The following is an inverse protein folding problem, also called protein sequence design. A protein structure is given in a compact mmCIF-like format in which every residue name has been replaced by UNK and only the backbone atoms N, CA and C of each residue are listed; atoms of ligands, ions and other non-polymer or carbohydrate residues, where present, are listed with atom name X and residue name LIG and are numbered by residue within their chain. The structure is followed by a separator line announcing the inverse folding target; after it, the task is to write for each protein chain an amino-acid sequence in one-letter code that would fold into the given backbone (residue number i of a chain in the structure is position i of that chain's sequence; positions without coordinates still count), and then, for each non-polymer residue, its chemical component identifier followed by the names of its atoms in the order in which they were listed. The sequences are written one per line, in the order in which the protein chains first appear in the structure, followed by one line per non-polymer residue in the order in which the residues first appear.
data_IF_404928164822
#
_entry.id   IF_404928164822
#
_cell.length_a   1.000
_cell.length_b   1.000
_cell.length_c   1.000
_cell.angle_alpha   90.00
_cell.angle_beta   90.00
_cell.angle_gamma   90.00
#
_symmetry.space_group_name_H-M   'P 1'
#
loop_
_entity.id
_entity.type
_entity.pdbx_description
1 polymer ?
#
# COMPACT_ATOMS: atom_id res chain seq x y z
N UNK A 1 3.70 23.20 9.04
CA UNK A 1 2.99 21.86 9.07
C UNK A 1 1.44 21.96 9.19
N UNK A 2 0.25 21.22 8.30
CA UNK A 2 -0.66 21.68 8.09
C UNK A 2 -1.63 21.10 9.37
N UNK A 3 -2.52 22.04 9.94
CA UNK A 3 -3.34 21.49 10.77
C UNK A 3 -4.73 20.61 10.81
N UNK A 4 -4.02 19.22 9.91
CA UNK A 4 -4.68 18.06 10.13
C UNK A 4 -4.21 16.39 10.54
N UNK A 5 -2.99 16.93 11.58
CA UNK A 5 -2.83 15.72 12.20
C UNK A 5 -3.30 16.00 13.50
N UNK A 6 -4.16 16.92 14.17
CA UNK A 6 -4.82 17.27 15.10
C UNK A 6 -6.04 17.34 15.38
N UNK A 7 -6.49 16.76 13.98
CA UNK A 7 -8.17 16.84 13.47
C UNK A 7 -8.77 15.38 13.62
N UNK A 8 -7.92 14.67 13.91
CA UNK A 8 -8.02 12.75 13.83
C UNK A 8 -8.34 12.60 14.89
N UNK A 9 -9.67 12.15 15.09
CA UNK A 9 -10.48 11.65 16.52
C UNK A 9 -9.90 10.34 16.99
N UNK A 10 -9.24 9.79 15.81
CA UNK A 10 -8.86 8.08 16.06
C UNK A 10 -7.27 7.89 15.92
N UNK A 11 -6.39 7.82 17.09
CA UNK A 11 -4.69 7.81 16.55
C UNK A 11 -4.54 6.14 17.41
N UNK A 12 -4.03 5.71 16.65
CA UNK A 12 -3.86 4.09 17.07
C UNK A 12 -2.24 4.29 16.93
N UNK A 13 -2.04 3.54 17.92
CA UNK A 13 -0.19 3.27 18.55
C UNK A 13 -0.26 1.55 18.20
N UNK A 14 0.52 0.81 17.10
CA UNK A 14 0.64 -0.43 16.76
C UNK A 14 1.99 -0.64 17.37
N UNK A 15 2.72 -1.54 18.29
CA UNK A 15 3.73 -2.03 18.43
C UNK A 15 3.87 -3.64 18.02
N UNK A 16 5.09 -3.82 17.53
CA UNK A 16 5.22 -5.56 17.69
C UNK A 16 6.06 -5.50 18.91
N UNK A 17 6.24 -6.55 19.41
CA UNK A 17 7.47 -6.83 20.68
C UNK A 17 7.39 -8.23 20.89
N UNK A 18 8.75 -8.38 21.53
CA UNK A 18 8.98 -10.42 21.80
C UNK A 18 8.47 -10.47 23.68
N UNK A 19 9.97 -10.43 23.82
CA UNK A 19 10.19 -10.55 25.64
C UNK A 19 9.88 -9.36 26.81
N UNK A 20 9.86 -7.64 25.58
CA UNK A 20 10.15 -6.88 26.30
C UNK A 20 9.27 -5.55 26.20
N UNK A 21 7.86 -5.84 26.89
CA UNK A 21 7.04 -5.39 26.56
C UNK A 21 7.16 -3.61 27.06
N UNK A 22 8.24 -2.96 27.79
CA UNK A 22 8.70 -1.92 28.12
C UNK A 22 8.90 -1.03 26.75
N UNK A 23 9.06 -1.29 25.22
CA UNK A 23 9.24 -0.66 24.12
C UNK A 23 7.57 0.01 24.27
N UNK A 24 6.62 -0.49 24.33
CA UNK A 24 5.19 0.03 24.12
C UNK A 24 5.14 1.22 25.31
N UNK A 25 5.83 1.49 26.11
CA UNK A 25 5.61 2.29 27.30
C UNK A 25 6.86 3.56 26.64
N UNK A 26 8.19 3.10 26.34
CA UNK A 26 9.03 3.83 25.84
C UNK A 26 8.84 4.45 24.55
N UNK A 27 7.87 3.71 23.92
CA UNK A 27 7.20 4.60 22.61
C UNK A 27 6.14 5.68 22.91
N UNK A 28 5.41 5.27 24.03
CA UNK A 28 4.16 5.89 24.14
C UNK A 28 4.77 7.09 25.13
N UNK A 29 5.72 7.12 25.84
CA UNK A 29 6.18 8.29 26.38
C UNK A 29 6.79 8.93 25.12
N UNK A 30 7.70 8.99 24.65
CA UNK A 30 8.12 9.70 23.49
C UNK A 30 7.53 10.10 22.75
N UNK A 31 6.06 10.04 22.42
CA UNK A 31 5.21 10.47 21.97
C UNK A 31 4.36 11.40 22.29
N UNK A 32 4.38 11.22 23.22
CA UNK A 32 3.60 12.25 24.25
C UNK A 32 4.01 13.43 24.91
N UNK A 33 5.72 13.30 25.20
CA UNK A 33 6.54 14.13 25.30
C UNK A 33 7.23 14.99 24.16
N UNK A 34 6.88 14.70 23.33
CA UNK A 34 7.46 14.98 21.47
C UNK A 34 6.91 16.73 21.28
N UNK A 35 7.40 17.88 21.05
CA UNK A 35 7.31 18.71 21.25
C UNK A 35 5.70 18.76 20.07
N UNK A 36 5.30 18.47 19.46
CA UNK A 36 4.56 17.88 18.60
C UNK A 36 3.45 16.66 18.94
N UNK A 37 2.83 16.49 20.16
CA UNK A 37 2.58 15.40 20.82
C UNK A 37 2.11 14.13 19.66
N UNK A 38 1.96 12.97 19.81
CA UNK A 38 1.07 12.05 19.08
C UNK A 38 0.17 11.42 20.19
N UNK A 39 -0.93 11.76 20.99
CA UNK A 39 -1.45 11.10 21.71
C UNK A 39 -2.24 10.10 21.25
N UNK A 40 -1.87 8.71 21.39
CA UNK A 40 -2.88 7.31 20.96
C UNK A 40 -4.62 7.32 21.60
N UNK A 41 -5.29 7.16 20.70
CA UNK A 41 -6.78 6.91 21.73
C UNK A 41 -6.98 5.20 21.61
N UNK A 42 -6.03 4.80 21.44
CA UNK A 42 -6.19 3.36 21.44
C UNK A 42 -4.64 2.95 21.04
N UNK A 43 -3.74 1.64 21.74
CA UNK A 43 -2.83 0.78 21.83
C UNK A 43 -3.19 -0.33 21.26
N UNK A 44 -2.36 -0.84 20.20
CA UNK A 44 -2.74 -2.56 19.52
C UNK A 44 -1.06 -2.82 20.17
N UNK A 45 -0.95 -4.17 20.30
CA UNK A 45 0.31 -4.71 20.43
C UNK A 45 0.16 -6.61 19.83
N UNK A 46 1.32 -6.37 18.73
CA UNK A 46 1.45 -7.96 18.06
C UNK A 46 2.54 -8.73 18.68
N UNK A 47 2.06 -9.87 19.17
CA UNK A 47 3.39 -10.37 19.93
C UNK A 47 3.61 -11.70 19.69
N UNK A 48 4.06 -12.89 20.47
CA UNK A 48 3.73 -14.26 20.31
C UNK A 48 2.84 -14.93 22.16
N UNK A 49 2.04 -16.02 22.32
CA UNK A 49 1.81 -16.26 22.99
C UNK A 49 2.58 -15.95 24.77
N UNK A 50 3.92 -16.18 24.93
CA UNK A 50 4.90 -15.28 25.62
C UNK A 50 4.79 -14.20 25.93
N UNK A 51 5.02 -12.96 24.82
CA UNK A 51 5.01 -12.12 24.93
C UNK A 51 3.55 -11.72 25.02
N UNK A 52 2.62 -12.04 24.92
CA UNK A 52 1.53 -11.75 25.45
C UNK A 52 1.34 -11.77 27.02
N UNK A 53 1.70 -12.75 27.49
CA UNK A 53 1.77 -12.65 28.98
C UNK A 53 2.48 -11.74 29.77
N UNK A 54 3.58 -11.63 29.58
CA UNK A 54 4.63 -10.56 29.65
C UNK A 54 3.93 -9.50 29.75
N UNK A 55 3.29 -9.00 28.86
CA UNK A 55 3.01 -7.50 28.11
C UNK A 55 1.27 -7.51 29.43
N UNK A 56 0.49 -8.49 29.74
CA UNK A 56 -0.50 -8.19 30.73
C UNK A 56 -0.05 -8.16 32.00
N UNK A 57 1.01 -8.98 32.06
CA UNK A 57 1.64 -8.88 33.63
C UNK A 57 2.38 -7.44 33.41
N UNK A 58 2.90 -7.19 32.81
CA UNK A 58 3.91 -6.15 32.89
C UNK A 58 2.87 -4.61 32.74
N UNK A 59 2.16 -4.70 31.73
CA UNK A 59 1.32 -3.94 31.44
C UNK A 59 -0.12 -3.45 31.99
N UNK A 60 -0.19 -4.36 31.87
CA UNK A 60 -2.29 -4.43 32.21
C UNK A 60 -2.83 -5.13 33.89
N UNK A 61 -1.53 -5.57 34.23
CA UNK A 61 -2.21 -5.78 36.19
C UNK A 61 -2.24 -4.82 36.94
N UNK A 62 -2.99 -4.68 37.79
CA UNK A 62 -3.42 -3.47 38.77
C UNK A 62 -1.63 -2.99 39.52
N UNK A 63 -1.04 -3.87 39.56
CA UNK A 63 0.96 -3.88 39.90
C UNK A 63 1.29 -5.19 39.57
N UNK A 64 2.52 -4.33 38.67
CA UNK A 64 2.97 -3.44 38.12
C UNK A 64 2.12 -1.94 37.26
N UNK A 65 1.53 -2.85 36.67
CA UNK A 65 0.55 -2.07 35.61
C UNK A 65 0.93 -0.76 35.27
N UNK A 66 2.10 -1.25 34.49
CA UNK A 66 3.12 0.31 33.84
C UNK A 66 2.55 1.03 32.80
N UNK A 67 1.74 0.32 32.38
CA UNK A 67 0.77 1.51 30.91
C UNK A 67 -0.18 2.28 32.07
N UNK A 68 -1.26 1.94 33.17
CA UNK A 68 -2.03 3.08 33.47
C UNK A 68 -0.72 3.77 34.45
N UNK A 69 0.23 3.25 35.07
CA UNK A 69 1.19 4.39 35.45
C UNK A 69 1.67 4.94 34.67
N UNK A 70 2.16 4.89 33.73
CA UNK A 70 2.41 5.88 32.84
C UNK A 70 1.27 7.09 32.36
N UNK A 71 0.35 6.42 32.48
CA UNK A 71 -0.76 7.53 31.52
C UNK A 71 -1.26 8.14 32.80
N UNK A 72 -0.96 8.16 33.97
CA UNK A 72 -1.14 8.72 35.76
C UNK A 72 -0.24 10.01 35.44
N UNK A 73 1.24 9.40 35.46
CA UNK A 73 2.17 10.17 36.00
C UNK A 73 2.25 11.35 34.99
N UNK A 74 1.97 10.97 33.32
CA UNK A 74 2.09 12.36 31.87
C UNK A 74 0.76 13.02 32.16
N UNK A 75 -0.39 12.32 32.95
CA UNK A 75 -1.93 12.98 33.14
C UNK A 75 -2.21 12.69 31.73
N UNK A 76 -2.21 11.78 31.09
CA UNK A 76 -2.84 11.43 29.98
C UNK A 76 -4.45 11.00 29.85
N UNK A 77 -5.00 11.17 28.67
CA UNK A 77 -6.43 11.23 28.68
C UNK A 77 -6.53 9.28 28.66
N UNK A 78 -8.12 8.93 28.74
CA UNK A 78 -8.20 7.55 28.79
C UNK A 78 -7.62 7.10 27.14
N UNK A 79 -6.75 5.76 26.95
CA UNK A 79 -6.21 4.98 25.63
C UNK A 79 -6.71 3.90 25.88
N UNK A 80 -7.47 3.20 24.98
CA UNK A 80 -7.80 2.04 25.08
C UNK A 80 -6.73 1.05 24.77
N UNK A 81 -6.29 0.47 26.09
CA UNK A 81 -5.53 -0.84 25.63
C UNK A 81 -5.84 -1.89 27.07
N UNK A 82 -6.62 -2.84 26.49
CA UNK A 82 -6.13 -4.02 27.29
C UNK A 82 -6.46 -5.52 26.39
N UNK A 83 -6.76 -6.55 26.94
CA UNK A 83 -6.54 -8.36 26.78
C UNK A 83 -6.19 -8.07 24.87
N UNK A 84 -7.81 -7.60 24.57
CA UNK A 84 -8.51 -7.34 23.58
C UNK A 84 -7.38 -6.33 22.52
N UNK A 85 -6.67 -5.64 22.88
CA UNK A 85 -5.64 -5.23 21.92
C UNK A 85 -4.35 -5.61 21.95
N UNK A 86 -3.90 -6.87 22.15
CA UNK A 86 -3.14 -7.85 22.18
C UNK A 86 -3.35 -8.97 21.11
N UNK A 87 -2.48 -8.72 20.17
CA UNK A 87 -3.05 -9.45 18.92
C UNK A 87 -1.60 -10.70 19.42
N UNK A 88 -2.30 -11.98 19.45
CA UNK A 88 -1.27 -13.47 19.58
C UNK A 88 -1.01 -13.81 17.71
N UNK A 89 0.03 -13.67 17.73
CA UNK A 89 0.81 -14.21 16.50
C UNK A 89 0.19 -16.09 16.46
N UNK A 90 -0.25 -16.12 15.20
CA UNK A 90 -1.36 -17.60 15.00
C UNK A 90 -0.80 -18.68 14.02
N UNK A 91 -0.63 -19.74 14.24
CA UNK A 91 0.69 -20.73 13.06
C UNK A 91 -0.29 -21.08 12.16
N UNK A 92 -0.15 -22.14 10.92
CA UNK A 92 -1.14 -23.12 10.40
C UNK A 92 -2.23 -23.53 10.89
N UNK A 93 -2.55 -24.06 11.87
CA UNK A 93 -3.55 -24.68 12.18
C UNK A 93 -4.62 -23.22 13.12
N UNK A 94 -4.07 -22.11 13.14
CA UNK A 94 -4.52 -20.73 13.79
C UNK A 94 -4.10 -20.94 15.34
N UNK A 95 -3.80 -22.52 15.61
CA UNK A 95 -3.27 -22.12 17.06
C UNK A 95 -2.34 -21.12 17.33
N UNK A 96 -2.19 -20.43 18.27
CA UNK A 96 -1.42 -19.47 19.20
C UNK A 96 0.32 -19.65 19.19
N UNK A 97 1.19 -19.06 18.74
CA UNK A 97 2.25 -19.00 18.26
C UNK A 97 2.94 -18.76 19.65
N UNK A 98 3.46 -19.71 20.73
CA UNK A 98 4.64 -19.36 21.93
C UNK A 98 6.27 -18.91 21.44
N UNK A 99 6.49 -18.81 19.71
CA UNK A 99 7.54 -18.79 18.88
C UNK A 99 7.66 -18.83 17.44
N UNK A 100 8.52 -18.41 16.71
CA UNK A 100 8.15 -18.40 15.47
C UNK A 100 9.62 -19.27 15.13
N UNK A 101 9.73 -20.72 14.83
CA UNK A 101 11.01 -21.05 14.47
C UNK A 101 10.96 -22.08 13.42
N UNK A 102 10.11 -21.89 12.46
CA UNK A 102 9.72 -22.39 11.11
C UNK A 102 9.66 -21.39 10.08
N UNK A 103 10.08 -21.92 8.23
CA UNK A 103 9.48 -20.53 7.70
C UNK A 103 7.73 -20.78 7.38
N UNK A 104 7.54 -21.82 7.61
CA UNK A 104 5.95 -21.51 7.28
C UNK A 104 5.31 -20.94 8.88
N UNK A 105 5.80 -20.99 9.63
CA UNK A 105 5.04 -20.03 11.07
C UNK A 105 5.46 -18.40 10.78
N UNK A 106 7.03 -18.32 10.14
CA UNK A 106 7.14 -16.88 9.27
C UNK A 106 6.18 -16.47 8.57
N UNK A 107 5.56 -17.46 8.13
CA UNK A 107 4.49 -16.89 6.81
C UNK A 107 3.58 -16.22 7.12
N UNK A 108 2.94 -17.04 8.20
CA UNK A 108 1.99 -17.22 8.85
C UNK A 108 1.83 -15.53 9.24
N UNK A 109 3.07 -15.33 10.40
CA UNK A 109 3.34 -14.50 10.94
C UNK A 109 3.19 -12.84 10.14
N UNK A 110 3.42 -13.16 8.71
CA UNK A 110 3.64 -12.34 7.52
C UNK A 110 2.17 -11.98 7.47
N UNK A 111 1.49 -12.90 7.29
CA UNK A 111 0.38 -12.58 6.80
C UNK A 111 -0.81 -12.38 7.99
N UNK A 112 -0.69 -12.41 9.29
CA UNK A 112 -1.22 -11.80 10.01
C UNK A 112 -0.96 -10.40 10.61
N UNK A 113 0.51 -10.19 10.53
CA UNK A 113 0.67 -8.63 10.65
C UNK A 113 0.08 -7.64 9.77
N UNK A 114 0.28 -8.27 8.52
CA UNK A 114 -0.40 -7.79 7.44
C UNK A 114 -1.76 -7.56 7.26
N UNK A 115 -2.90 -8.53 8.01
CA UNK A 115 -4.35 -8.43 8.34
C UNK A 115 -4.34 -7.47 9.33
N UNK A 116 -3.79 -7.04 10.31
CA UNK A 116 -3.68 -6.20 11.28
C UNK A 116 -3.99 -4.57 10.99
N UNK A 117 -2.28 -4.82 10.09
CA UNK A 117 -1.92 -3.38 9.62
C UNK A 117 -3.02 -3.14 8.34
N UNK A 118 -3.42 -3.92 7.79
CA UNK A 118 -4.50 -3.12 6.86
C UNK A 118 -6.12 -2.78 7.63
N UNK A 119 -5.82 -3.97 8.49
CA UNK A 119 -7.48 -3.49 9.15
C UNK A 119 -7.50 -2.20 10.01
N UNK A 120 -6.68 -1.65 10.54
CA UNK A 120 -5.95 -0.76 11.59
C UNK A 120 -5.86 0.74 10.54
N UNK A 121 -5.97 0.65 9.69
CA UNK A 121 -5.18 1.48 8.54
C UNK A 121 -6.46 1.75 6.88
N UNK A 122 -7.64 0.77 7.80
CA UNK A 122 -9.05 0.95 6.86
C UNK A 122 -9.36 1.82 6.81
N UNK A 123 -9.73 2.78 8.02
CA UNK A 123 -10.38 3.87 8.11
C UNK A 123 -9.80 5.26 7.56
N UNK A 124 -10.15 5.78 6.47
CA UNK A 124 -9.55 6.95 6.33
C UNK A 124 -9.07 7.90 7.26
N UNK A 125 -10.11 8.47 8.24
CA UNK A 125 -10.11 9.14 9.29
C UNK A 125 -9.30 8.88 10.66
N UNK A 126 -8.69 7.53 10.42
CA UNK A 126 -7.50 7.60 11.62
C UNK A 126 -6.49 7.55 11.23
N UNK A 127 -5.44 7.89 11.98
CA UNK A 127 -4.09 7.81 11.70
C UNK A 127 -3.11 6.70 12.62
N UNK A 128 -2.34 5.82 11.78
CA UNK A 128 -1.55 4.89 12.24
C UNK A 128 -0.47 4.78 12.75
N UNK A 129 0.02 4.67 13.97
CA UNK A 129 1.73 5.29 14.63
C UNK A 129 2.50 3.90 14.67
N UNK A 130 3.33 3.21 14.05
CA UNK A 130 3.68 2.15 14.09
C UNK A 130 5.26 1.97 14.85
N UNK A 131 5.61 0.94 15.74
CA UNK A 131 6.66 0.97 16.03
C UNK A 131 7.34 -0.43 15.54
N UNK A 132 8.38 -0.56 15.22
CA UNK A 132 9.14 -1.45 14.98
C UNK A 132 10.30 -2.25 16.36
N UNK A 133 10.37 -1.56 17.29
CA UNK A 133 11.17 -1.57 18.36
C UNK A 133 11.56 -3.52 19.04
N UNK A 134 10.30 -3.75 18.66
CA UNK A 134 10.77 -5.15 19.52
C UNK A 134 10.27 -6.92 18.63
N UNK A 135 10.66 -7.37 19.56
CA UNK A 135 10.53 -8.92 18.69
C UNK A 135 11.32 -9.38 17.84
N UNK A 136 11.26 -10.71 17.65
CA UNK A 136 11.89 -11.23 16.21
C UNK A 136 12.65 -10.36 15.18
N UNK A 137 13.73 -10.12 14.93
CA UNK A 137 13.89 -9.04 13.34
C UNK A 137 13.22 -9.16 12.61
N UNK A 138 12.56 -10.08 11.77
CA UNK A 138 11.14 -10.56 10.62
C UNK A 138 9.83 -9.50 11.57
N UNK A 139 9.35 -9.70 12.69
CA UNK A 139 7.86 -8.80 12.96
C UNK A 139 8.23 -7.37 12.79
N UNK A 140 9.33 -7.20 12.85
CA UNK A 140 9.46 -5.69 12.72
C UNK A 140 9.61 -5.28 11.06
N UNK A 141 10.59 -6.17 10.68
CA UNK A 141 10.48 -6.08 8.74
C UNK A 141 8.91 -6.16 8.38
N UNK A 142 8.07 -6.95 8.67
CA UNK A 142 6.51 -7.58 8.38
C UNK A 142 5.72 -6.33 8.75
N UNK A 143 5.99 -5.87 9.51
CA UNK A 143 5.48 -4.38 10.70
C UNK A 143 6.11 -3.16 9.07
N UNK A 144 6.69 -2.66 8.99
CA UNK A 144 7.45 -1.66 8.08
C UNK A 144 6.82 -2.19 6.65
N UNK A 145 7.08 -3.77 6.37
CA UNK A 145 6.56 -3.50 4.79
C UNK A 145 5.24 -3.58 4.44
N UNK A 146 4.29 -4.01 6.08
CA UNK A 146 2.85 -4.45 5.65
C UNK A 146 2.70 -2.92 5.72
N UNK A 147 3.19 -1.99 6.60
CA UNK A 147 3.01 -0.20 6.38
C UNK A 147 3.27 -0.15 4.87
N UNK A 148 4.35 -0.35 4.24
CA UNK A 148 4.25 0.07 3.09
C UNK A 148 3.36 -0.10 2.11
N UNK A 149 3.08 -1.23 2.37
CA UNK A 149 1.68 -1.89 1.38
C UNK A 149 0.04 -0.99 1.71
N UNK A 150 0.29 -0.65 2.73
CA UNK A 150 -1.23 -0.24 3.23
C UNK A 150 -1.37 0.92 3.58
N UNK A 151 0.04 0.99 4.05
CA UNK A 151 0.10 2.71 4.95
C UNK A 151 -0.22 4.10 4.30
N UNK A 152 -0.83 5.06 5.38
CA UNK A 152 -1.27 6.04 4.08
C UNK A 152 -0.86 7.12 4.84
N UNK A 153 -0.85 8.60 4.09
CA UNK A 153 0.29 9.82 4.09
C UNK A 153 0.40 10.22 5.44
N UNK A 154 -0.73 10.09 5.97
CA UNK A 154 -0.39 10.29 7.65
C UNK A 154 0.00 9.37 8.38
N UNK A 155 0.21 8.59 8.34
CA UNK A 155 0.64 7.27 9.13
C UNK A 155 2.20 7.25 9.35
N UNK A 156 2.62 6.63 10.38
CA UNK A 156 4.23 7.06 10.51
C UNK A 156 4.66 5.31 11.35
N UNK A 157 6.14 5.47 10.98
CA UNK A 157 6.87 4.09 11.63
C UNK A 157 8.16 5.08 12.00
N UNK A 158 8.58 4.47 13.20
CA UNK A 158 9.52 4.74 13.60
C UNK A 158 9.98 3.39 14.93
N UNK A 159 11.10 3.72 15.52
CA UNK A 159 12.22 2.51 16.27
C UNK A 159 12.68 3.90 17.52
N UNK A 160 11.82 3.04 18.53
CA UNK A 160 12.33 3.99 19.93
C UNK A 160 13.70 3.52 20.18
N UNK A 161 14.75 4.19 20.66
CA UNK A 161 15.96 4.25 21.17
C UNK A 161 15.99 4.81 22.67
N UNK A 162 16.51 3.62 23.52
CA UNK A 162 16.99 4.17 25.10
C UNK A 162 18.18 4.51 25.03
N UNK A 163 18.72 5.47 25.90
CA UNK A 163 19.89 5.76 26.19
C UNK A 163 20.69 5.25 27.36
N UNK A 164 21.48 4.66 27.09
CA UNK A 164 22.87 4.19 27.93
C UNK A 164 22.36 4.60 29.96
N UNK A 165 21.76 4.10 31.02
CA UNK A 165 22.48 2.60 31.17
C UNK A 165 21.15 1.84 31.20
N UNK A 166 19.99 2.20 30.15
CA UNK A 166 18.04 1.67 30.39
C UNK A 166 17.92 1.13 29.28
N UNK A 167 18.99 1.12 28.11
CA UNK A 167 18.38 0.15 27.33
C UNK A 167 18.23 -1.59 27.32
N UNK A 168 18.88 -2.30 28.17
CA UNK A 168 18.87 -3.25 28.38
C UNK A 168 18.30 -3.82 30.02
N UNK A 169 18.17 -2.50 30.42
CA UNK A 169 17.29 -3.31 32.25
C UNK A 169 15.69 -3.73 32.11
N UNK A 170 15.66 -4.89 32.49
CA UNK A 170 13.95 -5.46 32.59
C UNK A 170 13.44 -4.38 33.43
N UNK A 171 13.43 -3.38 34.65
CA UNK A 171 12.73 -2.68 35.59
C UNK A 171 12.89 -1.07 35.24
N UNK A 172 13.45 -0.87 33.93
CA UNK A 172 13.46 0.25 32.80
C UNK A 172 11.76 0.40 31.91
N UNK A 173 11.11 1.58 32.05
CA UNK A 173 9.43 1.02 31.24
C UNK A 173 9.35 2.62 30.67
N UNK A 174 9.54 3.47 31.58
CA UNK A 174 9.84 4.99 30.69
C UNK A 174 10.14 6.05 31.72
N UNK A 175 11.15 7.23 31.50
CA UNK A 175 11.00 8.24 32.09
C UNK A 175 10.32 8.78 33.31
N UNK A 176 10.67 8.56 34.77
CA UNK A 176 9.35 9.00 35.53
C UNK A 176 9.85 10.45 35.84
N UNK A 177 8.24 10.80 36.23
CA UNK A 177 8.37 12.89 36.69
C UNK A 177 9.25 12.68 38.10
N UNK A 178 9.13 11.48 38.68
CA UNK A 178 10.34 11.74 39.90
C UNK A 178 11.26 10.37 40.39
N UNK A 179 12.17 10.22 41.36
CA UNK A 179 13.18 9.59 41.37
C UNK A 179 12.56 8.34 41.56
N UNK A 180 13.59 7.18 40.46
CA UNK A 180 12.70 6.10 40.65
C UNK A 180 14.19 5.19 40.17
N UNK A 181 14.43 4.50 41.25
CA UNK A 181 16.31 3.98 41.09
C UNK A 181 16.08 2.92 40.39
N UNK A 182 16.90 2.23 39.81
CA UNK A 182 16.74 1.05 39.44
C UNK A 182 18.44 0.39 39.13
N UNK A 183 18.21 -0.75 39.25
CA UNK A 183 19.64 -1.21 39.24
C UNK A 183 20.10 -2.32 37.66
N UNK A 184 20.75 -1.47 36.58
CA UNK A 184 21.43 -1.44 35.56
C UNK A 184 21.83 -3.18 35.69
N UNK A 185 22.14 -3.70 34.51
CA UNK A 185 22.53 -4.52 33.74
C UNK A 185 24.45 -4.61 34.78
N UNK A 186 24.78 -3.46 34.95
CA UNK A 186 26.34 -3.53 35.16
C UNK A 186 26.57 -3.56 36.70
N UNK A 187 25.60 -3.52 37.85
CA UNK A 187 24.83 -3.33 39.26
C UNK A 187 25.62 -1.97 39.88
N UNK A 188 25.46 -0.67 38.49
CA UNK A 188 24.89 0.71 38.98
C UNK A 188 23.45 1.10 39.14
N UNK A 189 23.46 1.91 40.15
CA UNK A 189 22.15 2.55 40.61
C UNK A 189 22.20 3.54 39.30
N UNK A 190 20.67 3.52 38.87
CA UNK A 190 20.44 4.65 37.73
C UNK A 190 19.16 5.45 38.39
N UNK A 191 18.74 6.16 37.99
CA UNK A 191 17.86 7.33 38.20
C UNK A 191 16.65 7.08 36.68
N UNK A 192 15.69 6.53 36.94
CA UNK A 192 15.29 6.77 35.41
C UNK A 192 14.25 7.68 35.32
N UNK A 193 14.39 9.14 35.81
CA UNK A 193 13.88 9.96 35.34
C UNK A 193 15.27 10.93 34.86
N UNK A 194 16.13 10.43 34.79
CA UNK A 194 17.60 11.31 34.20
C UNK A 194 17.04 10.19 32.27
N UNK A 195 16.80 9.26 32.12
CA UNK A 195 16.46 8.53 30.82
C UNK A 195 16.05 9.24 29.65
N UNK A 196 17.10 9.21 28.93
CA UNK A 196 16.43 9.37 27.46
C UNK A 196 16.09 8.92 26.45
N UNK A 197 14.41 9.06 25.84
CA UNK A 197 13.78 7.91 25.28
C UNK A 197 13.99 8.91 24.05
N UNK A 198 14.08 8.69 22.61
CA UNK A 198 14.21 8.99 21.62
C UNK A 198 13.34 8.60 20.63
N UNK A 199 12.22 8.62 19.65
CA UNK A 199 11.55 7.96 18.65
C UNK A 199 12.63 8.76 17.65
N UNK A 200 13.40 7.09 16.50
CA UNK A 200 14.23 7.37 15.20
C UNK A 200 13.11 7.21 14.35
N UNK A 201 12.34 8.24 13.69
CA UNK A 201 11.47 8.51 12.15
C UNK A 201 12.06 7.35 11.22
N UNK A 202 11.42 6.37 10.81
CA UNK A 202 11.68 5.29 9.38
C UNK A 202 10.71 5.48 8.33
N UNK A 203 11.81 6.66 6.96
CA UNK A 203 11.02 6.75 6.01
C UNK A 203 10.70 5.02 5.57
N UNK A 204 9.34 5.15 4.92
CA UNK A 204 9.38 4.20 4.12
C UNK A 204 8.23 4.45 2.85
N UNK A 205 8.43 3.46 1.90
CA UNK A 205 7.64 3.67 0.30
C UNK A 205 6.22 3.47 0.85
N UNK A 206 5.52 3.89 0.11
CA UNK A 206 4.34 3.97 0.30
C UNK A 206 2.96 3.17 -1.58
N UNK A 207 2.98 2.10 -1.33
CA UNK A 207 2.60 1.17 -2.52
C UNK A 207 0.89 1.31 -2.38
N UNK A 208 0.32 1.74 -1.19
CA UNK A 208 -1.17 1.38 -1.31
C UNK A 208 -2.14 1.96 -2.26
N UNK A 209 -1.69 2.92 -3.07
CA UNK A 209 -2.49 3.40 -4.49
C UNK A 209 -2.18 2.58 -5.96
N UNK A 210 -1.13 1.52 -5.53
CA UNK A 210 -0.77 0.57 -6.68
C UNK A 210 -1.56 -1.11 -6.43
N UNK A 211 -2.15 -1.32 -4.86
CA UNK A 211 -2.71 -2.33 -4.99
C UNK A 211 -4.02 -2.73 -5.35
N UNK A 212 -4.55 -3.73 -5.71
CA UNK A 212 -6.07 -4.01 -6.43
C UNK A 212 -7.05 -4.20 -5.32
N UNK A 213 -8.19 -3.44 -5.72
CA UNK A 213 -9.57 -2.75 -4.21
C UNK A 213 -9.56 -4.31 -3.85
N UNK A 214 -9.40 -5.56 -4.52
CA UNK A 214 -9.92 -7.00 -3.96
C UNK A 214 -8.80 -6.93 -2.52
N UNK A 215 -7.53 -6.68 -2.45
CA UNK A 215 -6.39 -7.04 -1.42
C UNK A 215 -6.56 -5.76 -0.60
N UNK A 216 -6.68 -4.62 -0.66
CA UNK A 216 -7.54 -3.42 0.00
C UNK A 216 -8.22 -3.86 1.10
N UNK A 217 -9.74 -4.68 0.18
CA UNK A 217 -10.69 -5.59 1.01
C UNK A 217 -10.47 -6.62 1.53
N UNK A 218 -9.13 -7.41 1.92
CA UNK A 218 -8.75 -8.12 2.41
C UNK A 218 -8.87 -9.71 2.15
N UNK A 219 -9.27 -9.51 0.66
CA UNK A 219 -8.89 -11.29 -0.07
C UNK A 219 -8.18 -11.78 -0.51
N UNK A 220 -6.87 -11.36 0.49
CA UNK A 220 -5.04 -12.25 -0.22
C UNK A 220 -4.34 -11.65 1.44
N UNK A 221 -3.22 -13.05 0.91
CA UNK A 221 -2.16 -13.02 1.47
C UNK A 221 -0.76 -11.87 1.75
N UNK A 222 -0.02 -11.66 2.34
CA UNK A 222 0.81 -10.43 2.03
C UNK A 222 1.54 -11.04 1.08
N UNK A 223 2.48 -12.19 0.51
CA UNK A 223 2.74 -12.80 -0.74
C UNK A 223 2.39 -12.27 -1.81
N UNK A 224 0.69 -12.26 -2.12
CA UNK A 224 -0.04 -11.54 -3.00
C UNK A 224 0.01 -10.20 -3.31
N UNK A 225 0.16 -9.36 -1.99
CA UNK A 225 -0.12 -8.00 -1.69
C UNK A 225 1.39 -7.29 -2.55
N UNK A 226 2.51 -8.09 -2.07
CA UNK A 226 3.73 -8.13 -2.80
C UNK A 226 3.68 -8.12 -4.08
N UNK A 227 3.49 -9.09 -4.68
CA UNK A 227 3.16 -9.72 -6.12
C UNK A 227 2.62 -8.69 -7.04
N UNK A 228 1.49 -8.19 -6.57
CA UNK A 228 0.62 -6.66 -6.68
C UNK A 228 1.37 -5.79 -7.09
N UNK A 229 1.79 -5.56 -5.42
CA UNK A 229 2.56 -4.25 -5.77
C UNK A 229 4.22 -4.14 -6.24
N UNK A 230 4.76 -5.35 -6.97
CA UNK A 230 5.59 -5.79 -7.65
C UNK A 230 5.48 -5.43 -9.46
N UNK A 231 4.34 -6.32 -9.75
CA UNK A 231 3.53 -5.74 -10.73
C UNK A 231 3.18 -3.89 -11.38
N UNK A 232 3.02 -3.74 -10.53
CA UNK A 232 3.17 -2.17 -10.29
C UNK A 232 4.44 -1.44 -10.38
N UNK A 233 5.40 -1.59 -10.17
CA UNK A 233 6.55 -1.12 -10.49
C UNK A 233 7.40 -1.42 -11.63
N UNK A 234 7.07 -2.35 -12.14
CA UNK A 234 7.55 -2.59 -13.53
C UNK A 234 7.59 -1.55 -14.49
N UNK A 235 8.51 -1.37 -15.56
CA UNK A 235 8.53 -0.51 -16.63
C UNK A 235 6.90 -1.17 -17.46
N UNK A 236 5.96 -0.19 -17.96
CA UNK A 236 4.78 -0.39 -18.82
C UNK A 236 5.21 -1.28 -19.77
N UNK A 237 4.22 -2.31 -20.09
CA UNK A 237 5.04 -3.26 -20.95
C UNK A 237 3.57 -3.35 -22.11
N UNK A 238 3.41 -3.50 -23.52
CA UNK A 238 1.85 -3.85 -23.82
C UNK A 238 2.35 -4.73 -24.84
N UNK A 239 1.91 -5.46 -24.93
CA UNK A 239 1.83 -7.33 -25.92
C UNK A 239 0.58 -7.21 -26.45
N UNK A 240 0.37 -6.70 -28.00
CA UNK A 240 -0.88 -7.05 -28.36
C UNK A 240 -1.03 -8.44 -29.06
N UNK A 241 -1.93 -9.33 -28.86
CA UNK A 241 -2.64 -10.68 -29.43
C UNK A 241 -3.78 -10.37 -30.29
N UNK A 242 -3.68 -10.32 -31.53
CA UNK A 242 -4.71 -9.97 -32.52
C UNK A 242 -5.87 -10.98 -32.92
N UNK A 243 -4.88 -12.01 -33.06
CA UNK A 243 -5.43 -13.83 -33.16
C UNK A 243 -6.70 -13.88 -32.02
N UNK A 244 -5.89 -13.61 -30.90
CA UNK A 244 -6.89 -14.22 -29.76
C UNK A 244 -7.62 -12.73 -28.95
N UNK A 245 -7.72 -11.54 -29.44
CA UNK A 245 -8.52 -10.86 -29.52
C UNK A 245 -7.91 -10.44 -27.65
N UNK A 246 -6.87 -9.85 -27.01
CA UNK A 246 -6.46 -10.21 -25.92
C UNK A 246 -5.48 -8.73 -26.21
N UNK A 247 -4.92 -8.11 -24.97
CA UNK A 247 -3.53 -7.67 -24.68
C UNK A 247 -2.97 -8.48 -23.47
N UNK A 248 -2.16 -8.17 -23.24
CA UNK A 248 -1.12 -8.42 -22.29
C UNK A 248 0.22 -7.39 -21.66
N UNK A 249 -0.28 -6.85 -20.51
CA UNK A 249 0.11 -6.03 -19.78
C UNK A 249 0.74 -6.33 -18.22
N UNK A 250 2.21 -5.99 -17.78
CA UNK A 250 2.49 -6.34 -16.09
C UNK A 250 1.90 -8.21 -15.79
N UNK A 251 2.00 -8.96 -16.54
CA UNK A 251 1.42 -10.14 -16.70
C UNK A 251 -0.17 -10.66 -16.67
N UNK A 252 -0.80 -9.43 -16.81
CA UNK A 252 -2.19 -10.18 -16.86
C UNK A 252 -2.51 -9.93 -18.40
N UNK A 253 -3.85 -11.39 -18.44
CA UNK A 253 -4.32 -10.82 -20.04
C UNK A 253 -5.61 -10.17 -20.11
N UNK A 254 -5.99 -9.04 -20.60
CA UNK A 254 -7.08 -8.26 -20.91
C UNK A 254 -7.63 -8.85 -21.97
N UNK A 255 -9.07 -9.32 -22.13
CA UNK A 255 -9.61 -9.68 -23.48
C UNK A 255 -10.26 -8.30 -23.65
N UNK A 256 -10.52 -7.95 -24.90
CA UNK A 256 -11.05 -7.05 -25.67
C UNK A 256 -11.77 -7.10 -26.81
N UNK A 257 -12.78 -6.03 -26.88
CA UNK A 257 -13.95 -6.39 -27.99
C UNK A 257 -13.19 -6.12 -29.76
N UNK A 258 -13.42 -6.80 -30.50
CA UNK A 258 -12.50 -6.13 -31.82
C UNK A 258 -12.36 -4.36 -32.10
N UNK A 259 -13.07 -4.10 -31.72
CA UNK A 259 -13.46 -2.29 -32.24
C UNK A 259 -12.64 -2.06 -31.18
N UNK A 260 -12.38 -2.44 -30.05
CA UNK A 260 -11.48 -1.27 -29.33
C UNK A 260 -10.08 -2.02 -29.07
N UNK A 261 -9.94 -3.21 -29.78
CA UNK A 261 -8.62 -3.49 -29.83
C UNK A 261 -7.75 -3.23 -31.26
N UNK A 262 -8.92 -2.71 -32.25
CA UNK A 262 -8.69 -2.23 -33.74
C UNK A 262 -8.02 -0.68 -33.19
N UNK A 263 -8.78 0.17 -32.11
CA UNK A 263 -8.21 1.30 -31.54
C UNK A 263 -7.40 1.05 -31.02
N UNK A 264 -6.68 0.55 -30.28
CA UNK A 264 -5.28 0.35 -29.27
C UNK A 264 -4.38 0.25 -30.18
N UNK A 265 -4.83 -1.07 -31.13
CA UNK A 265 -3.24 -1.04 -32.31
C UNK A 265 -3.30 -0.02 -32.98
N UNK A 266 -3.59 0.19 -33.56
CA UNK A 266 -3.79 1.92 -34.35
C UNK A 266 -2.83 2.57 -33.83
N UNK A 267 -3.12 3.01 -32.28
CA UNK A 267 -2.39 4.00 -31.75
C UNK A 267 -1.17 3.31 -31.32
N UNK A 268 -0.31 2.12 -31.23
CA UNK A 268 0.59 1.00 -30.67
C UNK A 268 1.22 1.22 -32.08
N UNK A 269 1.08 1.05 -32.96
CA UNK A 269 1.76 1.00 -34.70
C UNK A 269 2.00 2.37 -34.61
N UNK A 270 1.39 3.41 -34.31
CA UNK A 270 1.87 4.75 -34.73
C UNK A 270 2.76 5.21 -33.53
N UNK A 271 2.65 4.64 -32.64
CA UNK A 271 3.81 5.04 -31.09
C UNK A 271 5.00 4.22 -31.76
N UNK A 272 5.07 2.90 -32.37
CA UNK A 272 6.17 2.07 -32.84
C UNK A 272 6.64 2.62 -33.58
N UNK A 273 6.31 3.29 -34.58
CA UNK A 273 6.45 4.19 -35.86
C UNK A 273 7.04 5.58 -35.82
N UNK A 274 7.29 5.59 -34.32
CA UNK A 274 7.42 7.44 -34.01
C UNK A 274 6.59 8.64 -34.87
N UNK A 275 5.45 7.84 -34.80
CA UNK A 275 4.63 8.71 -35.62
C UNK A 275 4.06 10.14 -34.24
N UNK A 276 3.60 11.43 -34.73
CA UNK A 276 3.20 12.17 -33.93
C UNK A 276 1.57 11.94 -33.76
N UNK A 277 1.14 12.32 -32.34
CA UNK A 277 -0.06 12.55 -31.80
C UNK A 277 -0.94 13.64 -32.96
N UNK A 278 -2.42 12.37 -33.20
CA UNK A 278 -3.28 13.00 -33.58
C UNK A 278 -4.38 14.04 -33.40
N UNK A 279 -5.05 15.09 -33.90
CA UNK A 279 -5.96 15.73 -33.37
C UNK A 279 -7.32 14.66 -33.48
N UNK A 280 -8.22 14.89 -32.70
CA UNK A 280 -9.74 14.32 -32.71
C UNK A 280 -10.45 15.21 -34.06
N UNK A 281 -10.99 14.58 -34.59
CA UNK A 281 -11.60 14.91 -35.90
C UNK A 281 -12.56 16.19 -35.34
N UNK A 282 -12.81 17.05 -36.38
CA UNK A 282 -13.46 18.42 -36.19
C UNK A 282 -15.26 17.90 -36.06
N UNK A 283 -15.86 18.53 -35.71
CA UNK A 283 -17.51 18.10 -35.96
C UNK A 283 -17.94 18.29 -37.18
N UNK A 284 -18.50 17.48 -37.89
CA UNK A 284 -18.88 17.59 -39.18
C UNK A 284 -17.74 17.25 -40.16
N UNK A 285 -16.62 16.92 -39.72
CA UNK A 285 -15.67 16.84 -40.68
C UNK A 285 -14.89 15.32 -40.16
N UNK A 286 -15.29 14.63 -41.05
CA UNK A 286 -14.71 13.05 -40.77
C UNK A 286 -13.44 13.08 -41.42
N UNK A 287 -12.07 12.06 -41.08
CA UNK A 287 -11.18 12.04 -41.56
C UNK A 287 -10.81 11.31 -41.42
N UNK A 288 -10.43 10.50 -43.22
CA UNK A 288 -9.99 9.47 -44.47
C UNK A 288 -8.97 8.95 -43.29
N UNK A 289 -8.02 9.08 -43.42
CA UNK A 289 -6.40 8.56 -42.81
C UNK A 289 -6.55 7.92 -41.45
N UNK A 290 -7.48 8.32 -40.69
CA UNK A 290 -8.01 7.99 -39.33
C UNK A 290 -8.63 6.96 -39.34
N UNK A 291 -10.04 6.71 -40.48
CA UNK A 291 -10.53 6.07 -40.77
C UNK A 291 -9.71 4.79 -41.43
N UNK A 292 -8.98 5.00 -42.27
CA UNK A 292 -7.71 3.72 -42.86
C UNK A 292 -6.99 3.00 -41.61
N UNK A 293 -6.70 3.85 -40.70
CA UNK A 293 -5.51 2.98 -39.81
C UNK A 293 -6.35 2.29 -38.86
N UNK A 294 -7.58 3.01 -38.58
CA UNK A 294 -8.39 2.20 -37.71
C UNK A 294 -8.58 0.79 -38.47
N UNK A 295 -9.19 0.90 -39.86
CA UNK A 295 -10.15 -0.31 -40.35
C UNK A 295 -8.89 -1.49 -40.68
N UNK A 296 -7.46 -1.04 -41.00
CA UNK A 296 -6.42 -1.69 -41.29
C UNK A 296 -6.23 -2.31 -40.00
N UNK A 297 -6.34 -2.13 -38.48
CA UNK A 297 -5.72 -3.05 -37.67
C UNK A 297 -7.33 -3.98 -37.46
N UNK A 298 -8.53 -3.46 -37.81
CA UNK A 298 -10.19 -4.19 -37.66
C UNK A 298 -10.02 -5.14 -38.60
N UNK A 299 -9.43 -5.24 -39.66
CA UNK A 299 -9.50 -5.99 -40.74
C UNK A 299 -8.67 -7.65 -40.35
N UNK A 300 -7.50 -6.81 -39.70
CA UNK A 300 -6.75 -8.02 -39.25
C UNK A 300 -7.00 -9.02 -38.13
N UNK A 301 -7.91 -8.00 -36.88
CA UNK A 301 -8.28 -8.77 -36.15
C UNK A 301 -9.22 -9.78 -36.43
N UNK A 302 -10.33 -9.45 -37.26
CA UNK A 302 -11.22 -10.05 -37.63
C UNK A 302 -11.08 -10.88 -38.66
N UNK A 303 -10.21 -10.87 -39.45
CA UNK A 303 -9.63 -12.12 -40.74
C UNK A 303 -10.14 -12.20 -41.51
N UNK A 304 -9.70 -13.10 -42.37
CA UNK A 304 -10.43 -13.61 -43.80
C UNK A 304 -11.91 -13.73 -44.01
N UNK A 305 -12.45 -14.08 -43.12
CA UNK A 305 -14.08 -14.83 -42.88
C UNK A 305 -14.77 -13.74 -42.00
N UNK A 306 -14.15 -12.59 -41.71
CA UNK A 306 -14.34 -11.90 -40.66
C UNK A 306 -15.28 -10.87 -41.15
N UNK A 307 -16.84 -10.52 -40.76
CA UNK A 307 -17.83 -9.50 -41.66
C UNK A 307 -17.71 -8.45 -40.88
N UNK A 308 -17.16 -7.52 -41.49
CA UNK A 308 -16.99 -5.97 -40.98
C UNK A 308 -17.99 -4.73 -42.06
N UNK A 309 -19.12 -5.52 -42.79
CA UNK A 309 -20.48 -4.78 -43.95
C UNK A 309 -20.33 -3.56 -42.87
N UNK A 310 -21.03 -3.12 -41.78
CA UNK A 310 -21.27 -2.38 -40.76
C UNK A 310 -20.34 -1.61 -40.56
N UNK A 311 -19.33 -2.32 -39.92
CA UNK A 311 -17.77 -0.78 -39.80
C UNK A 311 -17.12 -0.33 -40.66
N UNK A 312 -17.19 -1.01 -41.82
CA UNK A 312 -16.67 -0.42 -43.38
C UNK A 312 -17.78 0.52 -43.88
N UNK A 313 -19.47 0.46 -43.99
CA UNK A 313 -20.20 1.30 -44.45
C UNK A 313 -19.93 2.93 -43.29
N UNK A 314 -19.96 2.38 -41.82
CA UNK A 314 -19.88 3.57 -40.82
C UNK A 314 -18.97 4.37 -41.01
N UNK A 315 -17.37 3.67 -41.62
CA UNK A 315 -16.20 4.44 -42.07
C UNK A 315 -15.91 5.03 -42.91
N UNK A 316 -17.02 4.60 -44.13
CA UNK A 316 -16.82 5.10 -45.90
C UNK A 316 -16.23 6.43 -45.78
N UNK A 317 -16.96 7.53 -45.25
CA UNK A 317 -16.32 8.72 -45.58
C UNK A 317 -15.41 9.90 -44.58
N UNK A 318 -14.79 8.45 -43.81
CA UNK A 318 -13.60 8.98 -43.30
C UNK A 318 -14.32 8.52 -41.40
N UNK A 319 -13.04 8.85 -39.98
CA UNK A 319 -14.03 8.62 -38.71
C UNK A 319 -14.23 10.09 -38.26
N UNK A 320 -15.35 10.07 -38.24
CA UNK A 320 -15.88 11.04 -37.80
C UNK A 320 -15.29 11.43 -35.94
N UNK A 321 -15.80 12.58 -35.28
CA UNK A 321 -15.46 12.88 -34.01
C UNK A 321 -16.38 12.14 -33.00
N UNK A 322 -17.57 11.66 -33.09
CA UNK A 322 -18.26 11.00 -32.24
C UNK A 322 -17.76 9.70 -32.19
N UNK A 323 -17.64 9.05 -32.99
CA UNK A 323 -16.68 7.53 -32.97
C UNK A 323 -15.68 7.63 -32.75
N UNK A 324 -14.70 8.77 -32.93
CA UNK A 324 -12.90 8.78 -32.31
C UNK A 324 -13.70 8.84 -30.48
N UNK A 325 -14.25 9.88 -30.12
CA UNK A 325 -14.88 9.83 -28.78
C UNK A 325 -15.19 8.70 -28.19
N UNK A 326 -16.19 7.91 -29.00
CA UNK A 326 -16.58 6.40 -28.60
C UNK A 326 -15.27 5.89 -28.62
N UNK A 327 -14.78 5.48 -29.69
CA UNK A 327 -13.67 3.98 -29.10
C UNK A 327 -12.79 4.56 -27.99
N UNK A 328 -12.11 5.83 -27.80
CA UNK A 328 -11.50 6.29 -26.71
C UNK A 328 -12.31 5.89 -25.57
N UNK A 329 -13.45 6.38 -25.36
CA UNK A 329 -14.26 6.10 -24.18
C UNK A 329 -14.65 4.58 -23.84
N UNK A 330 -14.33 4.11 -24.78
CA UNK A 330 -15.10 2.56 -24.76
C UNK A 330 -13.77 1.72 -23.95
N UNK A 331 -12.35 2.08 -24.88
CA UNK A 331 -11.51 1.77 -24.90
C UNK A 331 -10.99 1.81 -23.17
N UNK A 332 -11.06 3.02 -22.64
CA UNK A 332 -10.68 3.42 -21.54
C UNK A 332 -11.91 2.99 -20.37
N UNK A 333 -13.62 2.50 -20.57
CA UNK A 333 -13.71 1.86 -19.60
C UNK A 333 -12.84 0.56 -19.92
N UNK A 334 -12.64 -0.32 -20.90
CA UNK A 334 -12.39 -1.73 -20.50
C UNK A 334 -11.06 -2.00 -20.15
N UNK A 335 -10.16 -1.12 -20.22
CA UNK A 335 -8.94 -1.09 -19.49
C UNK A 335 -8.78 -0.42 -18.14
N UNK A 336 -9.80 0.35 -17.83
CA UNK A 336 -10.10 0.60 -16.10
C UNK A 336 -10.75 -0.32 -15.40
N UNK A 337 -11.21 -0.68 -15.75
CA UNK A 337 -12.54 -1.89 -15.42
C UNK A 337 -11.31 -2.96 -14.89
N UNK A 338 -10.68 -3.69 -16.00
CA UNK A 338 -9.27 -4.44 -15.99
C UNK A 338 -8.45 -4.19 -15.17
N UNK A 339 -7.55 -3.00 -15.71
CA UNK A 339 -6.29 -2.82 -14.76
C UNK A 339 -6.40 -1.97 -13.68
N UNK A 340 -7.48 -1.42 -13.21
CA UNK A 340 -7.84 -0.02 -12.44
C UNK A 340 -6.74 1.02 -12.38
N UNK A 341 -5.98 1.48 -11.56
CA UNK A 341 -4.76 2.57 -11.48
C UNK A 341 -4.12 2.33 -12.60
N UNK A 342 -3.70 1.36 -12.72
CA UNK A 342 -2.44 0.79 -14.22
C UNK A 342 -2.77 1.13 -15.11
N UNK A 343 -4.68 1.07 -15.97
CA UNK A 343 -4.66 1.35 -16.98
C UNK A 343 -4.19 2.63 -17.57
N UNK A 344 -3.85 4.01 -16.80
CA UNK A 344 -3.37 4.55 -17.07
C UNK A 344 -2.23 4.98 -18.47
N UNK A 345 -1.18 4.10 -17.97
CA UNK A 345 -0.19 3.81 -19.42
C UNK A 345 -0.67 2.88 -20.33
N UNK A 346 -1.55 2.63 -20.51
CA UNK A 346 -1.74 2.04 -21.80
C UNK A 346 -3.52 2.78 -22.43
N UNK A 347 -3.41 3.91 -21.88
CA UNK A 347 -5.06 4.92 -22.30
C UNK A 347 -4.17 6.08 -23.27
N UNK A 348 -5.01 6.12 -25.00
CA UNK A 348 -4.89 7.34 -25.57
C UNK A 348 -4.93 8.48 -24.72
N UNK A 349 -3.64 8.87 -24.50
CA UNK A 349 -3.78 10.51 -24.20
C UNK A 349 -3.82 11.53 -24.52
N UNK A 350 -4.67 12.57 -24.25
CA UNK A 350 -4.55 13.93 -25.09
C UNK A 350 -3.69 15.01 -24.50
N UNK A 351 -3.08 15.80 -25.54
CA UNK A 351 -1.55 16.68 -25.42
C UNK A 351 -2.25 17.52 -25.43
N UNK A 352 -1.65 18.97 -24.88
CA UNK A 352 -1.47 20.19 -25.86
C UNK A 352 -2.61 20.98 -25.33
N UNK A 353 -2.34 22.47 -25.46
CA UNK A 353 -3.85 23.49 -25.83
C UNK A 353 -4.85 23.12 -26.99
N UNK A 354 -6.23 23.42 -27.25
CA UNK A 354 -7.20 23.18 -27.91
C UNK A 354 -5.94 23.51 -29.40
N UNK A 355 -6.41 22.63 -30.35
CA UNK A 355 -7.16 21.01 -30.28
C UNK A 355 -5.90 20.10 -29.31
N UNK A 356 -6.57 19.68 -28.85
CA UNK A 356 -6.00 18.33 -28.13
C UNK A 356 -5.51 17.43 -28.68
N UNK A 357 -4.52 17.03 -28.88
CA UNK A 357 -3.50 15.60 -29.95
C UNK A 357 -3.44 14.46 -29.10
N UNK A 358 -3.71 13.49 -29.43
CA UNK A 358 -3.89 12.13 -29.13
C UNK A 358 -2.66 11.10 -29.51
N UNK A 359 -2.06 10.53 -28.72
CA UNK A 359 -1.00 9.31 -28.60
C UNK A 359 -1.23 8.20 -26.99
N UNK A 360 -0.61 7.16 -28.02
CA UNK A 360 -0.38 6.55 -26.89
C UNK A 360 1.11 6.80 -26.46
N UNK A 361 1.61 6.88 -24.87
CA UNK A 361 2.64 7.49 -24.62
C UNK A 361 3.78 6.19 -24.36
N UNK A 362 3.36 5.02 -24.69
CA UNK A 362 4.48 4.26 -24.12
C UNK A 362 5.58 4.29 -25.03
N UNK A 363 6.36 4.27 -24.98
CA UNK A 363 7.99 4.16 -25.52
C UNK A 363 7.90 2.99 -26.62
N UNK A 364 8.49 2.81 -27.80
CA UNK A 364 8.69 1.64 -28.99
C UNK A 364 8.73 0.79 -28.10
N UNK A 365 9.65 0.64 -27.26
CA UNK A 365 10.70 -0.54 -26.58
C UNK A 365 9.32 -1.39 -25.88
N UNK A 366 8.33 -0.96 -25.33
CA UNK A 366 7.45 -1.29 -24.65
C UNK A 366 6.40 -2.17 -25.50
N UNK A 367 5.99 -1.71 -26.74
CA UNK A 367 4.75 -2.18 -27.29
C UNK A 367 5.45 -3.34 -28.37
N UNK A 368 5.00 -4.70 -27.67
CA UNK A 368 4.99 -5.66 -28.89
C UNK A 368 3.47 -6.38 -29.68
N UNK A 369 3.38 -6.67 -30.80
CA UNK A 369 2.24 -7.73 -31.57
C UNK A 369 2.76 -8.89 -30.90
N UNK A 370 2.24 -9.81 -30.79
CA UNK A 370 2.32 -11.64 -30.67
C UNK A 370 2.02 -12.02 -31.77
N UNK A 371 3.19 -12.68 -32.10
CA UNK A 371 3.32 -13.95 -33.72
C UNK A 371 1.69 -14.37 -33.51
#
# INVERSE_FOLDING_TARGET
MTDSETRRPRRILLAVTGLSPQVVTETLYALVTAPDPFIPSEVHLITTSEGAERARLALLSDDPGWFQRLRRDYDLPEIAFDAAHIHVLAGPDRAPLNDIRSPEENAHAADFITEIVRGLSADEHSALYASIAGGRKTMGYYLGYALSLYGRPQDRLSHVLVGEPFESSWDFFYPTPYERIVTTRDNKLADCADAQVTLADIPFVRLRHGLPDALLAGRGRFRDAVAAAQQNLGPADLTLDLDNRRIQTGGEIVPLPPADLAYLAWFAHRALAGQPPIACPKDGIPEPGHAAGYLAEYHRILGPLGNDDATARRYRDGMGKADFEERKSKLKQALTKALGARADAYLIHGEGRRPMRYALRLPPTAIRFAS
#
